data_IF_815332749268
#
_entry.id   IF_815332749268
#
_cell.length_a   1.000
_cell.length_b   1.000
_cell.length_c   1.000
_cell.angle_alpha   90.00
_cell.angle_beta   90.00
_cell.angle_gamma   90.00
#
_symmetry.space_group_name_H-M   'P 1'
#
loop_
_entity.id
_entity.type
_entity.pdbx_description
1 polymer ?
#
# COMPACT_ATOMS: atom_id res chain seq x y z
N UNK A 1 -22.31 -29.76 -34.58
CA UNK A 1 -22.22 -28.37 -35.04
C UNK A 1 -22.91 -27.68 -33.56
N UNK A 2 -22.97 -28.07 -32.69
CA UNK A 2 -24.28 -27.85 -31.90
C UNK A 2 -23.81 -27.20 -30.14
N UNK A 3 -22.50 -26.62 -30.49
CA UNK A 3 -21.48 -26.71 -28.43
C UNK A 3 -21.03 -24.98 -28.56
N UNK A 4 -21.38 -23.92 -29.48
CA UNK A 4 -20.81 -22.67 -29.50
C UNK A 4 -21.40 -22.01 -28.30
N UNK A 5 -22.54 -21.97 -28.22
CA UNK A 5 -23.02 -20.62 -27.21
C UNK A 5 -22.77 -21.09 -25.60
N UNK A 6 -23.42 -22.85 -25.43
CA UNK A 6 -22.89 -23.14 -23.77
C UNK A 6 -21.37 -23.25 -23.61
N UNK A 7 -20.46 -23.32 -24.68
CA UNK A 7 -18.92 -23.17 -23.78
C UNK A 7 -18.45 -21.46 -24.12
N UNK A 8 -19.48 -20.56 -24.59
CA UNK A 8 -19.18 -19.47 -24.93
C UNK A 8 -19.74 -18.91 -23.38
N UNK A 9 -21.37 -19.28 -23.04
CA UNK A 9 -21.28 -18.95 -21.98
C UNK A 9 -20.85 -18.99 -20.55
N UNK A 10 -20.37 -20.40 -20.64
CA UNK A 10 -19.51 -20.73 -19.47
C UNK A 10 -18.21 -20.15 -19.23
N UNK A 11 -17.82 -19.81 -20.46
CA UNK A 11 -16.30 -18.81 -20.31
C UNK A 11 -16.45 -17.21 -19.69
N UNK A 12 -17.54 -16.69 -20.18
CA UNK A 12 -17.97 -15.22 -20.34
C UNK A 12 -18.05 -15.18 -18.60
N UNK A 13 -18.99 -16.75 -18.10
CA UNK A 13 -19.55 -16.65 -16.54
C UNK A 13 -18.44 -16.93 -15.46
N UNK A 14 -17.12 -17.67 -16.10
CA UNK A 14 -15.89 -18.04 -15.55
C UNK A 14 -15.14 -16.60 -15.42
N UNK A 15 -15.02 -16.25 -16.84
CA UNK A 15 -14.25 -14.88 -16.70
C UNK A 15 -14.87 -13.56 -15.58
N UNK A 16 -16.19 -14.11 -15.67
CA UNK A 16 -17.03 -12.91 -14.37
C UNK A 16 -16.45 -13.06 -13.14
N UNK A 17 -16.85 -13.75 -12.86
CA UNK A 17 -16.35 -14.39 -11.63
C UNK A 17 -15.33 -14.51 -11.35
N UNK A 18 -14.15 -14.74 -12.05
CA UNK A 18 -12.83 -14.45 -11.63
C UNK A 18 -12.61 -13.30 -11.62
N UNK A 19 -13.21 -11.97 -12.55
CA UNK A 19 -13.13 -10.73 -12.01
C UNK A 19 -13.91 -10.25 -10.86
N UNK A 20 -15.09 -10.43 -10.46
CA UNK A 20 -15.44 -10.75 -8.89
C UNK A 20 -14.48 -11.20 -7.78
N UNK A 21 -14.30 -12.37 -7.59
CA UNK A 21 -13.78 -12.56 -6.96
C UNK A 21 -12.32 -11.99 -6.63
N UNK A 22 -11.37 -11.76 -7.61
CA UNK A 22 -10.23 -10.85 -7.56
C UNK A 22 -10.49 -9.29 -7.16
N UNK A 23 -11.53 -8.62 -7.41
CA UNK A 23 -11.95 -7.28 -6.74
C UNK A 23 -11.94 -7.81 -5.17
N UNK A 24 -12.92 -8.67 -4.93
CA UNK A 24 -13.62 -9.05 -4.05
C UNK A 24 -11.82 -9.08 -2.62
N UNK A 25 -11.21 -9.57 -2.85
CA UNK A 25 -9.79 -10.25 -2.58
C UNK A 25 -9.05 -8.82 -2.13
N UNK A 26 -9.07 -8.21 -3.20
CA UNK A 26 -8.29 -7.05 -3.38
C UNK A 26 -8.58 -6.03 -2.50
N UNK A 27 -9.79 -6.33 -2.59
CA UNK A 27 -10.75 -4.89 -1.19
C UNK A 27 -10.66 -5.16 -0.40
N UNK A 28 -11.22 -6.88 -0.09
CA UNK A 28 -10.47 -7.31 1.59
C UNK A 28 -8.87 -7.52 2.16
N UNK A 29 -7.95 -7.50 1.04
CA UNK A 29 -6.91 -7.19 0.72
C UNK A 29 -6.48 -5.83 1.71
N UNK A 30 -7.13 -4.61 0.91
CA UNK A 30 -7.07 -3.43 1.61
C UNK A 30 -7.95 -2.85 3.00
N UNK A 31 -8.90 -3.48 3.53
CA UNK A 31 -9.45 -3.75 4.13
C UNK A 31 -9.27 -2.46 5.95
N UNK A 32 -7.99 -2.47 6.05
CA UNK A 32 -7.53 -1.68 6.93
C UNK A 32 -7.92 -0.30 6.82
N UNK A 33 -6.65 -0.20 5.44
CA UNK A 33 -6.80 1.15 4.86
C UNK A 33 -7.84 1.74 4.28
N UNK A 34 -9.07 0.91 4.00
CA UNK A 34 -10.55 1.32 3.18
C UNK A 34 -11.19 1.80 4.66
N UNK A 35 -11.32 1.05 5.52
CA UNK A 35 -11.76 1.61 6.96
C UNK A 35 -11.11 2.92 7.87
N UNK A 36 -9.63 3.03 7.94
CA UNK A 36 -8.92 4.07 8.63
C UNK A 36 -9.68 5.27 7.15
N UNK A 37 -9.28 5.37 5.94
CA UNK A 37 -9.88 6.29 4.97
C UNK A 37 -11.71 6.47 5.39
N UNK A 38 -12.29 5.19 5.59
CA UNK A 38 -13.82 5.78 5.57
C UNK A 38 -13.84 6.57 7.19
N UNK A 39 -13.24 6.56 8.55
CA UNK A 39 -12.64 6.91 9.37
C UNK A 39 -12.44 8.58 9.54
N UNK A 40 -11.61 8.81 8.77
CA UNK A 40 -11.14 10.22 8.07
C UNK A 40 -12.27 10.71 7.54
N UNK A 41 -12.94 10.36 6.91
CA UNK A 41 -14.36 10.91 5.92
C UNK A 41 -15.23 11.35 7.00
N UNK A 42 -15.66 10.40 7.68
CA UNK A 42 -17.10 10.30 8.47
C UNK A 42 -16.47 11.55 9.97
N UNK A 43 -15.15 11.05 10.02
CA UNK A 43 -14.73 11.91 11.22
C UNK A 43 -15.01 13.49 10.86
N UNK A 44 -14.50 13.81 9.22
CA UNK A 44 -14.73 15.20 8.94
C UNK A 44 -16.46 15.39 9.02
N UNK A 45 -17.19 14.81 8.35
CA UNK A 45 -18.68 15.31 8.24
C UNK A 45 -19.26 15.06 9.50
N UNK A 46 -18.79 14.59 10.70
CA UNK A 46 -19.54 14.59 11.65
C UNK A 46 -19.18 15.32 13.26
N UNK A 47 -17.50 16.00 13.01
CA UNK A 47 -17.07 15.65 14.23
C UNK A 47 -17.08 17.07 14.93
N UNK A 48 -17.49 17.32 15.80
CA UNK A 48 -17.72 18.85 16.50
C UNK A 48 -16.61 19.20 17.19
N UNK A 49 -15.85 20.24 16.64
CA UNK A 49 -14.42 20.56 17.74
C UNK A 49 -14.86 21.01 19.33
N UNK A 50 -15.95 21.37 19.71
CA UNK A 50 -16.44 21.57 20.97
C UNK A 50 -16.73 19.95 21.84
N UNK A 51 -16.30 18.82 21.28
CA UNK A 51 -16.32 17.52 22.12
C UNK A 51 -15.40 17.33 22.54
N UNK A 52 -15.29 16.76 23.70
CA UNK A 52 -13.83 16.37 24.81
C UNK A 52 -12.85 15.73 24.09
N UNK A 53 -13.31 14.95 22.94
CA UNK A 53 -12.46 14.19 22.07
C UNK A 53 -11.84 14.71 21.18
N UNK A 54 -10.24 14.76 21.00
CA UNK A 54 -9.93 15.84 19.76
C UNK A 54 -10.12 14.53 18.45
N UNK A 55 -10.51 15.29 16.92
CA UNK A 55 -10.89 14.35 15.86
C UNK A 55 -9.88 13.39 15.91
N UNK A 56 -8.32 13.86 15.63
CA UNK A 56 -7.09 13.15 15.57
C UNK A 56 -7.09 12.13 16.48
N UNK A 57 -7.07 12.32 18.36
CA UNK A 57 -6.90 10.98 19.42
C UNK A 57 -8.38 9.73 18.67
N UNK A 58 -9.44 10.36 18.43
CA UNK A 58 -10.46 9.35 18.19
C UNK A 58 -9.97 8.36 16.68
N UNK A 59 -9.01 8.52 15.77
CA UNK A 59 -8.93 8.20 14.77
C UNK A 59 -7.28 7.13 15.03
N UNK A 60 -6.67 7.60 15.99
CA UNK A 60 -5.59 6.94 16.69
C UNK A 60 -6.45 5.62 17.25
N UNK A 61 -7.39 5.70 18.72
CA UNK A 61 -8.15 4.69 18.93
C UNK A 61 -8.67 3.98 17.90
N UNK A 62 -9.45 4.28 17.00
CA UNK A 62 -10.32 3.74 16.03
C UNK A 62 -8.84 2.58 15.31
N UNK A 63 -7.95 3.32 14.78
CA UNK A 63 -7.12 2.95 14.22
C UNK A 63 -6.06 1.17 15.63
N UNK A 64 -6.38 1.24 16.54
CA UNK A 64 -5.73 0.56 17.70
C UNK A 64 -7.06 -0.14 17.90
N UNK A 65 -7.99 0.11 17.69
CA UNK A 65 -9.40 -0.85 18.23
C UNK A 65 -9.29 -1.78 17.03
N UNK A 66 -9.12 -1.05 15.41
CA UNK A 66 -9.45 -2.03 14.55
C UNK A 66 -8.02 -2.99 14.57
N UNK A 67 -7.18 -2.55 14.50
CA UNK A 67 -5.45 -3.88 14.77
C UNK A 67 -5.94 -4.51 15.79
N UNK A 68 -6.01 -4.27 17.15
CA UNK A 68 -6.47 -5.31 17.90
C UNK A 68 -7.90 -6.40 17.44
N UNK A 69 -9.38 -5.78 17.32
CA UNK A 69 -10.02 -6.50 16.86
C UNK A 69 -9.54 -7.46 15.23
N UNK A 70 -8.56 -7.23 14.31
CA UNK A 70 -7.68 -8.04 13.23
C UNK A 70 -7.13 -9.29 13.39
N UNK A 71 -6.59 -9.07 14.67
CA UNK A 71 -5.94 -9.73 15.30
C UNK A 71 -6.56 -10.90 15.89
N UNK A 72 -7.30 -10.25 16.67
CA UNK A 72 -8.43 -11.39 17.59
C UNK A 72 -9.34 -12.25 16.71
N UNK A 73 -9.42 -11.61 15.67
CA UNK A 73 -10.95 -12.06 14.63
C UNK A 73 -9.93 -12.91 13.98
N UNK A 74 -8.09 -12.99 13.90
CA UNK A 74 -7.46 -13.90 12.75
C UNK A 74 -7.35 -13.27 11.52
N UNK A 75 -8.03 -12.14 10.96
CA UNK A 75 -7.86 -11.78 10.32
C UNK A 75 -6.31 -11.11 9.57
N UNK A 76 -5.80 -10.99 10.83
CA UNK A 76 -4.43 -10.60 10.25
C UNK A 76 -3.41 -11.28 11.27
N UNK A 77 -2.48 -11.50 10.92
CA UNK A 77 -1.43 -12.49 11.29
C UNK A 77 -0.52 -11.97 12.05
N UNK A 78 0.57 -12.38 12.73
CA UNK A 78 1.82 -11.67 13.49
C UNK A 78 2.51 -11.18 12.64
N UNK A 79 2.91 -11.95 11.62
CA UNK A 79 3.73 -10.99 10.51
C UNK A 79 3.43 -9.82 10.31
N UNK A 80 1.99 -10.01 9.51
CA UNK A 80 1.64 -8.71 9.25
C UNK A 80 1.18 -7.35 10.31
N UNK A 81 1.14 -8.01 11.59
CA UNK A 81 0.90 -7.12 12.92
C UNK A 81 2.31 -6.35 12.57
N UNK A 82 3.73 -6.98 12.26
CA UNK A 82 4.67 -6.54 12.90
C UNK A 82 5.38 -5.87 11.66
N UNK A 83 4.60 -5.54 10.38
CA UNK A 83 5.18 -4.99 9.20
C UNK A 83 4.38 -3.60 9.95
N UNK A 84 2.71 -3.61 10.28
CA UNK A 84 2.20 -2.52 10.63
C UNK A 84 3.33 -1.84 11.85
N UNK A 85 4.02 -2.01 12.59
CA UNK A 85 4.74 -1.50 13.60
C UNK A 85 5.79 -0.94 12.92
N UNK A 86 6.23 -1.62 12.10
CA UNK A 86 7.61 -0.85 10.93
C UNK A 86 7.59 0.01 10.26
N UNK A 87 5.95 0.25 9.94
CA UNK A 87 5.44 1.03 8.89
C UNK A 87 5.18 2.43 9.88
N UNK A 88 4.23 2.15 11.12
CA UNK A 88 3.97 3.29 12.48
C UNK A 88 5.18 3.87 12.42
N UNK A 89 6.39 3.19 12.66
CA UNK A 89 7.79 3.78 13.18
C UNK A 89 8.03 4.96 12.11
N UNK A 90 8.40 4.57 10.83
CA UNK A 90 8.56 4.90 10.13
C UNK A 90 8.26 5.77 8.62
N UNK A 91 7.02 5.78 8.99
CA UNK A 91 5.75 6.77 8.81
C UNK A 91 5.59 7.84 9.40
N UNK A 92 5.45 7.82 10.96
CA UNK A 92 6.04 8.89 11.82
C UNK A 92 7.24 9.65 11.80
N UNK A 93 8.13 8.82 11.69
CA UNK A 93 9.45 9.36 11.76
C UNK A 93 9.51 10.54 10.43
N UNK A 94 9.01 10.38 8.96
CA UNK A 94 9.28 11.08 7.66
C UNK A 94 7.78 12.29 7.85
N UNK A 95 6.86 11.67 8.31
CA UNK A 95 5.93 12.92 8.83
C UNK A 95 6.30 13.85 9.55
N UNK A 96 7.08 13.54 10.88
CA UNK A 96 7.81 14.47 11.46
C UNK A 96 9.00 15.44 10.78
N UNK A 97 9.83 14.35 10.27
CA UNK A 97 10.33 15.27 8.96
C UNK A 97 9.79 16.12 8.35
N UNK A 98 8.67 16.04 7.72
CA UNK A 98 8.15 16.14 6.36
C UNK A 98 7.14 17.84 7.25
N UNK A 99 6.45 17.49 8.10
CA UNK A 99 5.87 18.58 8.74
C UNK A 99 7.25 19.90 9.54
N UNK A 100 7.95 19.78 9.65
CA UNK A 100 9.03 20.83 9.95
C UNK A 100 9.67 21.21 9.03
N UNK A 101 9.35 20.63 7.40
CA UNK A 101 10.33 21.49 6.39
C UNK A 101 8.91 21.95 5.64
N UNK A 102 7.83 21.89 6.39
CA UNK A 102 6.46 23.08 6.20
C UNK A 102 6.28 21.97 4.86
N UNK A 103 6.41 21.23 4.69
CA UNK A 103 5.65 20.37 3.72
C UNK A 103 3.98 20.10 3.35
N UNK A 104 3.99 19.82 4.35
CA UNK A 104 1.95 19.91 4.46
C UNK A 104 1.79 20.64 6.46
N UNK A 105 0.85 20.68 6.51
CA UNK A 105 0.58 21.02 7.79
C UNK A 105 -0.91 19.62 7.98
N UNK A 106 -1.03 19.64 9.51
CA UNK A 106 -2.00 18.93 10.14
C UNK A 106 -3.00 20.08 11.08
N UNK A 107 -3.88 20.21 10.22
CA UNK A 107 -4.88 21.55 10.94
C UNK A 107 -5.75 21.34 11.90
N UNK A 108 -6.22 19.89 12.09
CA UNK A 108 -6.53 20.06 14.07
C UNK A 108 -5.58 19.53 14.64
N UNK A 109 -5.46 19.08 16.18
CA UNK A 109 -4.59 18.62 17.06
C UNK A 109 -5.05 18.38 17.97
N UNK A 110 -4.61 17.18 18.67
CA UNK A 110 -4.60 16.11 19.69
C UNK A 110 -3.58 16.21 20.48
N UNK A 111 -4.13 15.15 21.34
CA UNK A 111 -2.79 14.37 22.80
C UNK A 111 -2.08 13.37 22.61
N UNK A 112 -2.28 12.74 21.29
CA UNK A 112 -1.84 11.58 20.72
C UNK A 112 -1.21 11.80 19.46
N UNK A 113 -0.29 12.95 19.88
CA UNK A 113 0.65 13.51 18.67
C UNK A 113 2.02 13.24 18.92
N UNK A 114 3.07 13.45 18.11
CA UNK A 114 4.95 13.84 18.46
C UNK A 114 5.22 14.45 17.63
N UNK A 115 5.53 15.47 17.99
CA UNK A 115 6.19 16.32 17.17
C UNK A 115 5.51 17.71 16.43
N UNK A 116 4.14 17.94 16.84
CA UNK A 116 2.72 18.10 15.89
C UNK A 116 2.34 17.05 14.57
N UNK A 117 2.86 15.71 15.08
CA UNK A 117 1.79 15.09 13.92
C UNK A 117 1.52 14.28 14.84
N UNK A 118 -0.07 13.74 14.29
CA UNK A 118 -0.93 12.84 15.04
C UNK A 118 -0.51 11.63 14.70
N UNK A 119 -0.82 11.09 15.33
CA UNK A 119 -0.22 9.19 15.76
C UNK A 119 -1.16 7.90 14.63
N UNK A 120 -2.08 8.62 14.22
CA UNK A 120 -3.16 8.21 13.55
C UNK A 120 -2.39 7.99 12.02
N UNK A 121 -2.12 9.08 11.11
CA UNK A 121 -0.73 9.01 10.53
C UNK A 121 0.01 7.85 10.17
N UNK A 122 0.67 7.65 11.36
CA UNK A 122 1.81 6.20 11.38
C UNK A 122 0.96 5.27 11.00
N UNK A 123 -0.36 5.01 11.10
CA UNK A 123 -1.76 3.84 10.64
C UNK A 123 -1.76 4.05 9.23
N UNK A 124 -2.00 5.44 8.80
CA UNK A 124 -2.16 5.67 7.65
C UNK A 124 -0.87 4.69 6.23
N UNK A 125 0.02 4.82 6.41
CA UNK A 125 1.25 4.64 6.23
C UNK A 125 1.69 2.64 6.56
N UNK A 126 1.10 2.56 8.05
CA UNK A 126 0.74 0.99 8.15
C UNK A 126 0.03 0.33 7.46
N UNK A 127 -1.22 1.06 6.85
CA UNK A 127 -2.05 0.49 6.14
C UNK A 127 -1.65 -0.55 4.66
N UNK A 128 -0.66 0.94 4.21
CA UNK A 128 -0.06 0.25 2.58
C UNK A 128 0.85 -0.91 2.95
N UNK A 129 1.15 -0.98 3.89
CA UNK A 129 2.37 -1.90 4.33
C UNK A 129 1.78 -3.55 4.67
N UNK A 130 0.30 -3.06 5.63
CA UNK A 130 -0.85 -4.29 5.50
C UNK A 130 -1.07 -4.58 4.22
N UNK A 131 -1.28 -3.68 3.43
CA UNK A 131 -2.15 -4.25 1.80
C UNK A 131 -1.51 -4.91 1.65
N UNK A 132 -0.08 -4.42 1.39
CA UNK A 132 0.62 -5.50 0.36
C UNK A 132 1.21 -7.37 0.99
N UNK A 133 1.18 -6.78 2.70
CA UNK A 133 1.16 -8.28 3.37
C UNK A 133 0.59 -9.21 3.01
N UNK A 134 -1.05 -8.65 3.40
CA UNK A 134 -1.74 -8.94 3.10
C UNK A 134 -2.56 -9.60 1.36
N UNK A 135 -2.29 -8.62 0.89
CA UNK A 135 -2.13 -9.30 -0.91
C UNK A 135 -1.16 -10.42 -0.91
N UNK A 136 -0.15 -10.26 -0.48
CA UNK A 136 0.96 -11.45 -0.80
C UNK A 136 -0.19 -12.76 -0.31
N UNK A 137 -0.19 -12.64 0.94
CA UNK A 137 -1.14 -14.13 1.60
C UNK A 137 -2.35 -14.49 0.74
N UNK A 138 -3.21 -13.49 0.62
CA UNK A 138 -4.25 -13.90 0.33
C UNK A 138 -4.27 -14.06 -1.69
N UNK A 139 -3.67 -13.70 -2.32
CA UNK A 139 -3.51 -13.81 -3.83
C UNK A 139 -2.42 -14.82 -3.47
N UNK A 140 -1.95 -15.59 -3.10
CA UNK A 140 -0.24 -16.42 -3.17
C UNK A 140 0.64 -15.73 -3.98
N UNK A 141 0.58 -14.41 -3.80
CA UNK A 141 1.97 -13.60 -4.62
C UNK A 141 3.02 -14.43 -4.70
N UNK A 142 3.79 -14.91 -5.56
CA UNK A 142 5.50 -14.71 -5.61
C UNK A 142 6.43 -14.10 -6.85
N UNK A 143 6.76 -13.36 -6.25
CA UNK A 143 7.90 -12.74 -7.13
C UNK A 143 9.24 -12.94 -7.98
N UNK A 144 9.04 -13.06 -8.94
CA UNK A 144 9.95 -13.98 -10.27
C UNK A 144 10.37 -13.50 -10.93
N UNK A 145 11.77 -13.84 -12.08
CA UNK A 145 12.63 -13.51 -10.86
C UNK A 145 13.17 -12.55 -10.50
N UNK A 146 13.43 -13.11 -9.01
CA UNK A 146 13.93 -11.43 -7.83
C UNK A 146 15.13 -11.10 -7.93
N UNK A 147 15.67 -9.74 -7.93
CA UNK A 147 16.28 -9.42 -7.95
C UNK A 147 17.47 -9.92 -6.20
N UNK A 148 18.84 -9.75 -6.43
CA UNK A 148 19.49 -10.35 -5.05
C UNK A 148 19.24 -9.00 -4.45
N UNK A 149 18.53 -9.75 -3.27
CA UNK A 149 17.90 -9.14 -1.90
C UNK A 149 18.69 -7.57 -1.52
N UNK A 150 19.77 -7.81 -1.66
CA UNK A 150 20.53 -6.76 -0.70
C UNK A 150 20.81 -5.11 -2.02
N UNK A 151 20.25 -5.61 -3.27
CA UNK A 151 19.92 -4.10 -4.42
C UNK A 151 19.17 -3.61 -4.61
N UNK A 152 18.06 -4.66 -3.65
CA UNK A 152 16.53 -4.26 -3.30
C UNK A 152 16.60 -3.38 -1.91
N UNK A 153 17.33 -3.89 -1.37
CA UNK A 153 17.65 -3.07 0.29
C UNK A 153 18.19 -1.48 0.02
N UNK A 154 19.42 -1.75 -0.84
CA UNK A 154 20.05 -0.59 -1.12
C UNK A 154 18.98 0.42 -1.95
N UNK A 155 18.03 -0.14 -2.57
CA UNK A 155 17.30 1.03 -3.97
C UNK A 155 16.43 1.72 -2.92
N UNK A 156 15.93 0.47 -1.53
CA UNK A 156 14.84 1.14 -0.74
C UNK A 156 15.52 1.98 0.36
N UNK A 157 16.61 1.79 0.90
CA UNK A 157 17.18 2.81 1.91
C UNK A 157 17.70 3.89 0.84
N UNK A 158 18.60 3.73 -0.71
CA UNK A 158 18.55 5.27 -1.43
C UNK A 158 16.88 5.74 -1.86
N UNK A 159 16.21 5.64 -2.47
CA UNK A 159 15.03 6.06 -1.88
C UNK A 159 14.85 7.02 -0.84
N UNK A 160 14.64 6.62 0.35
CA UNK A 160 13.97 6.55 1.64
C UNK A 160 15.06 7.91 2.39
N UNK A 161 15.92 7.76 2.16
CA UNK A 161 17.26 8.78 2.72
C UNK A 161 16.98 10.11 1.19
N UNK A 162 17.14 9.84 -0.21
CA UNK A 162 16.41 11.02 -1.15
C UNK A 162 15.93 11.62 -0.61
N UNK A 163 13.92 11.32 -0.15
CA UNK A 163 13.28 11.59 0.25
C UNK A 163 13.38 12.48 1.63
N UNK A 164 14.47 12.74 2.17
CA UNK A 164 15.17 13.26 3.79
C UNK A 164 16.27 14.47 2.76
N UNK A 165 17.14 14.14 2.23
CA UNK A 165 17.81 14.96 1.69
C UNK A 165 17.49 15.88 0.48
N UNK A 166 16.65 15.14 -0.19
CA UNK A 166 16.21 16.98 -1.20
C UNK A 166 16.27 17.78 -1.01
N UNK A 167 15.63 18.02 0.14
CA UNK A 167 15.68 19.62 1.16
C UNK A 167 17.10 20.32 0.68
N UNK A 168 17.77 19.59 1.60
CA UNK A 168 19.08 19.93 1.48
C UNK A 168 20.07 19.55 -0.16
N UNK A 169 20.14 18.74 -0.34
CA UNK A 169 20.91 18.49 -1.93
C UNK A 169 19.56 18.10 -2.74
N UNK A 170 20.33 17.53 -3.71
CA UNK A 170 19.75 17.17 -5.49
C UNK A 170 18.99 16.48 -5.25
N UNK A 171 17.29 16.34 -5.70
CA UNK A 171 16.40 15.46 -6.02
C UNK A 171 17.00 14.37 -6.70
N UNK A 172 17.55 13.23 -6.78
CA UNK A 172 18.14 11.98 -7.64
C UNK A 172 16.77 11.26 -8.19
N UNK A 173 15.67 11.78 -7.72
CA UNK A 173 14.34 10.47 -8.46
C UNK A 173 14.09 10.05 -9.39
N UNK A 174 14.40 10.83 -10.61
CA UNK A 174 14.55 10.66 -12.04
C UNK A 174 15.79 9.26 -12.17
N UNK A 175 17.06 9.29 -11.48
CA UNK A 175 18.09 8.04 -11.50
C UNK A 175 17.36 7.17 -10.63
N UNK A 176 16.75 7.18 -9.16
CA UNK A 176 15.79 6.55 -8.58
C UNK A 176 15.24 5.39 -9.82
N UNK A 177 13.82 6.05 -10.13
CA UNK A 177 12.65 5.93 -11.20
C UNK A 177 13.81 4.87 -12.63
N UNK A 178 14.60 5.29 -12.73
CA UNK A 178 15.57 4.29 -13.75
C UNK A 178 16.15 3.01 -12.99
N UNK A 179 16.21 2.99 -12.00
CA UNK A 179 16.95 1.82 -11.44
C UNK A 179 15.98 1.36 -10.84
N UNK A 180 14.42 1.61 -10.32
CA UNK A 180 13.46 0.62 -10.41
C UNK A 180 13.27 -0.51 -11.18
N UNK A 181 12.97 0.71 -12.54
CA UNK A 181 13.25 -0.21 -13.43
C UNK A 181 13.93 -1.52 -14.54
N UNK A 182 15.31 -0.77 -14.14
CA UNK A 182 16.26 -1.73 -14.30
C UNK A 182 16.48 -2.94 -13.60
N UNK A 183 16.10 -2.80 -11.82
CA UNK A 183 16.03 -3.88 -11.34
C UNK A 183 14.95 -4.95 -11.74
N UNK A 184 14.03 -4.18 -11.18
CA UNK A 184 12.62 -5.06 -11.39
C UNK A 184 11.89 -5.13 -12.92
N UNK A 185 12.16 -4.97 -13.93
CA UNK A 185 11.69 -5.44 -15.09
C UNK A 185 11.19 -6.78 -15.62
N UNK A 186 12.22 -7.26 -15.23
CA UNK A 186 12.05 -8.97 -15.13
C UNK A 186 11.27 -9.37 -14.41
N UNK A 187 11.03 -8.79 -13.09
CA UNK A 187 10.59 -9.58 -11.99
C UNK A 187 9.19 -9.55 -12.12
N UNK A 188 8.16 -10.41 -12.05
CA UNK A 188 6.59 -11.16 -12.28
C UNK A 188 6.47 -10.41 -10.92
N UNK A 189 5.28 -10.02 -10.36
CA UNK A 189 4.21 -10.47 -9.66
C UNK A 189 3.00 -11.40 -10.00
N UNK A 190 3.71 -12.71 -9.53
CA UNK A 190 2.41 -13.72 -9.95
C UNK A 190 1.49 -14.26 -8.98
N UNK A 191 0.52 -13.85 -9.33
CA UNK A 191 -0.97 -14.16 -8.11
C UNK A 191 -1.77 -15.01 -8.86
N UNK A 192 -2.75 -15.75 -8.30
CA UNK A 192 -3.54 -17.11 -8.19
C UNK A 192 -5.06 -16.67 -7.78
N UNK A 193 -5.51 -16.27 -9.11
CA UNK A 193 -7.62 -16.70 -9.24
C UNK A 193 -7.49 -17.59 -9.80
N UNK A 194 -8.05 -18.45 -8.45
CA UNK A 194 -8.59 -19.90 -8.31
C UNK A 194 -7.43 -20.44 -8.61
N UNK A 195 -7.27 -21.50 -9.84
CA UNK A 195 -6.53 -22.68 -10.57
C UNK A 195 -5.48 -21.70 -11.66
N UNK A 196 -6.11 -20.48 -11.71
CA UNK A 196 -5.52 -19.70 -13.25
C UNK A 196 -4.05 -18.88 -12.34
N UNK A 197 -3.16 -19.34 -12.76
CA UNK A 197 -2.04 -18.68 -12.61
C UNK A 197 -1.98 -17.09 -13.33
N UNK A 198 -1.75 -15.87 -12.96
CA UNK A 198 -1.61 -14.57 -13.71
C UNK A 198 -0.58 -14.12 -13.26
N UNK A 199 0.34 -13.24 -14.07
CA UNK A 199 1.18 -12.65 -14.01
C UNK A 199 1.23 -11.12 -14.46
N UNK A 200 1.86 -9.96 -13.46
CA UNK A 200 2.24 -8.60 -14.17
C UNK A 200 3.83 -8.25 -13.59
N UNK A 201 4.36 -7.13 -14.41
CA UNK A 201 5.63 -6.53 -14.29
C UNK A 201 5.33 -6.12 -13.13
N UNK A 202 6.05 -6.29 -12.16
CA UNK A 202 6.28 -5.33 -9.98
C UNK A 202 6.52 -3.86 -11.18
N UNK A 203 7.22 -3.30 -11.65
CA UNK A 203 6.80 -1.90 -11.70
C UNK A 203 5.51 -1.38 -12.42
N UNK A 204 4.69 -2.70 -13.54
CA UNK A 204 3.10 -2.08 -13.76
C UNK A 204 2.62 -2.25 -12.54
N UNK A 205 2.79 -3.50 -11.87
CA UNK A 205 1.86 -3.38 -10.35
C UNK A 205 2.03 -2.57 -9.39
N UNK A 206 3.14 -1.76 -9.61
CA UNK A 206 3.90 -0.66 -8.69
C UNK A 206 2.87 0.85 -9.05
N UNK A 207 2.98 1.18 -10.66
CA UNK A 207 2.86 2.27 -11.27
C UNK A 207 1.08 2.12 -10.87
N UNK A 208 0.04 1.24 -11.09
CA UNK A 208 -0.87 1.10 -10.96
C UNK A 208 -1.47 1.04 -9.34
N UNK A 209 -0.70 0.70 -8.58
CA UNK A 209 -1.14 0.80 -7.33
C UNK A 209 -0.41 2.26 -6.44
N UNK A 210 0.23 2.88 -6.97
CA UNK A 210 0.74 4.74 -6.46
C UNK A 210 -0.38 5.47 -7.40
N UNK A 211 -1.48 4.88 -8.83
CA UNK A 211 -2.49 5.51 -8.72
C UNK A 211 -3.70 5.75 -8.15
N UNK A 212 -3.43 4.45 -7.11
CA UNK A 212 -4.60 4.62 -6.00
C UNK A 212 -4.46 5.12 -5.15
N UNK A 213 -2.80 5.38 -4.46
CA UNK A 213 -2.55 6.17 -3.40
C UNK A 213 -2.72 7.55 -3.81
N UNK A 214 -2.31 8.07 -5.12
CA UNK A 214 -2.82 9.60 -5.47
C UNK A 214 -4.32 9.72 -5.36
N UNK A 215 -5.37 8.50 -5.78
CA UNK A 215 -6.14 9.22 -5.84
C UNK A 215 -6.87 8.64 -4.05
N UNK A 216 -6.48 8.18 -3.14
CA UNK A 216 -6.50 8.04 -1.56
C UNK A 216 -5.63 9.51 -1.06
N UNK A 217 -4.48 9.91 -1.35
CA UNK A 217 -4.28 11.20 -1.11
C UNK A 217 -4.96 12.47 -1.65
N UNK A 218 -6.10 12.33 -2.75
CA UNK A 218 -7.31 13.42 -2.92
C UNK A 218 -8.15 13.85 -2.09
N UNK A 219 -8.58 12.30 -1.27
CA UNK A 219 -9.48 12.25 -0.46
C UNK A 219 -8.54 12.86 0.93
N UNK A 220 -7.81 12.59 1.29
CA UNK A 220 -7.17 13.04 2.29
C UNK A 220 -6.84 14.84 2.31
N UNK A 221 -6.71 15.09 1.52
CA UNK A 221 -6.42 16.79 0.99
C UNK A 221 -7.86 17.04 1.10
N UNK A 222 -8.94 16.55 0.49
CA UNK A 222 -10.48 17.54 0.40
C UNK A 222 -11.00 16.86 1.87
N UNK A 223 -10.57 16.06 2.65
CA UNK A 223 -11.03 15.76 4.20
C UNK A 223 -10.59 16.61 4.90
N UNK A 224 -9.38 17.78 4.80
CA UNK A 224 -8.53 18.67 5.27
C UNK A 224 -8.14 17.69 6.53
N UNK A 225 -7.16 16.41 6.32
CA UNK A 225 -6.71 15.63 7.18
C UNK A 225 -5.19 16.10 6.97
N UNK A 226 -5.16 16.44 6.08
CA UNK A 226 -3.49 17.10 5.91
C UNK A 226 -4.06 18.49 4.62
N UNK A 227 -3.30 19.27 5.18
CA UNK A 227 -2.84 20.24 4.22
C UNK A 227 -1.98 20.69 2.97
N UNK A 228 -1.89 21.42 2.04
CA UNK A 228 -0.44 21.85 1.20
C UNK A 228 -0.94 22.99 1.13
N UNK A 229 0.06 24.05 1.62
CA UNK A 229 0.20 25.56 1.26
C UNK A 229 -0.48 26.47 0.05
N UNK A 230 0.12 25.55 -1.00
CA UNK A 230 0.08 26.26 -2.45
C UNK A 230 -1.56 25.06 -3.02
N UNK A 231 -1.72 24.30 -2.35
CA UNK A 231 -3.02 23.56 -2.50
C UNK A 231 -4.22 24.65 -2.30
N UNK A 232 -5.11 25.28 -3.35
CA UNK A 232 -5.80 25.98 -3.01
C UNK A 232 -7.22 25.12 -2.84
N UNK A 233 -8.27 25.18 -1.99
CA UNK A 233 -9.26 24.22 -0.95
C UNK A 233 -9.84 23.54 -2.18
N UNK A 234 -9.84 23.27 -3.17
CA UNK A 234 -10.82 22.34 -4.76
C UNK A 234 -9.38 22.00 -5.39
N UNK A 235 -8.24 22.10 -5.24
CA UNK A 235 -6.99 21.91 -6.17
C UNK A 235 -6.53 20.16 -5.97
N UNK A 236 -6.74 19.84 -7.52
CA UNK A 236 -6.29 18.48 -7.19
C UNK A 236 -4.88 18.39 -6.82
N UNK A 237 -4.61 17.19 -6.53
CA UNK A 237 -3.00 16.89 -5.86
C UNK A 237 -1.88 17.02 -6.89
N UNK A 238 -1.09 17.93 -7.00
CA UNK A 238 0.07 17.70 -8.02
C UNK A 238 0.40 16.58 -8.10
N UNK A 239 0.67 16.03 -9.32
CA UNK A 239 1.02 14.98 -10.41
C UNK A 239 2.43 14.52 -9.78
N UNK A 240 3.52 15.84 -9.41
CA UNK A 240 4.98 14.86 -9.12
C UNK A 240 4.43 14.29 -7.59
N UNK A 241 3.24 14.18 -7.19
CA UNK A 241 3.14 13.98 -6.14
C UNK A 241 2.92 11.94 -6.13
N UNK A 242 2.15 11.84 -7.24
CA UNK A 242 2.36 10.62 -8.25
C UNK A 242 3.59 9.74 -7.79
N UNK A 243 4.37 10.74 -8.48
CA UNK A 243 5.40 9.91 -8.53
C UNK A 243 6.27 9.66 -7.07
N UNK A 244 6.30 10.25 -6.09
CA UNK A 244 6.58 10.52 -4.89
C UNK A 244 6.24 8.77 -4.25
N UNK A 245 4.76 8.72 -4.94
CA UNK A 245 4.14 7.49 -4.49
C UNK A 245 4.48 6.46 -4.56
N UNK A 246 4.78 6.12 -6.14
CA UNK A 246 5.61 5.34 -7.28
C UNK A 246 6.96 5.13 -5.83
N UNK A 247 7.76 5.72 -5.67
CA UNK A 247 9.36 5.50 -5.33
C UNK A 247 8.84 4.80 -3.68
N UNK A 248 7.53 5.82 -3.30
CA UNK A 248 7.60 5.16 -1.75
C UNK A 248 6.81 3.41 -1.51
N UNK A 249 6.15 3.17 -2.77
CA UNK A 249 5.72 1.76 -2.72
C UNK A 249 6.86 0.91 -3.06
N UNK A 250 8.21 1.17 -3.46
CA UNK A 250 9.13 0.41 -3.57
C UNK A 250 10.12 0.27 -1.80
N UNK A 251 9.68 1.10 -1.15
CA UNK A 251 10.66 1.24 0.11
C UNK A 251 9.17 0.21 0.87
N UNK A 252 7.82 0.69 0.92
CA UNK A 252 6.78 -0.09 1.26
C UNK A 252 7.05 -1.57 0.92
N UNK A 253 6.76 -2.01 -0.47
CA UNK A 253 7.41 -3.57 -0.68
C UNK A 253 8.69 -4.28 -0.40
N UNK A 254 9.65 -3.39 -0.39
CA UNK A 254 10.72 -3.96 0.44
C UNK A 254 10.96 -3.92 1.89
N UNK A 255 10.12 -3.15 2.53
CA UNK A 255 10.20 -3.40 4.09
C UNK A 255 9.25 -4.09 4.53
N UNK A 256 8.23 -4.46 3.33
CA UNK A 256 7.31 -5.94 3.81
C UNK A 256 7.66 -6.95 3.75
N UNK A 257 8.81 -6.72 2.22
CA UNK A 257 9.37 -8.15 2.23
C UNK A 257 11.13 -8.94 3.22
N UNK A 258 11.36 -7.70 4.59
CA UNK A 258 11.84 -7.83 5.38
C UNK A 258 11.29 -9.00 6.19
N UNK A 259 10.12 -8.74 6.75
CA UNK A 259 9.20 -9.62 7.36
C UNK A 259 8.97 -10.71 6.40
N UNK A 260 7.72 -10.60 5.50
CA UNK A 260 7.25 -11.67 4.45
C UNK A 260 8.33 -12.11 3.13
N UNK A 261 9.51 -13.07 3.85
CA UNK A 261 10.98 -13.40 2.59
C UNK A 261 10.07 -14.36 1.54
N UNK A 262 9.47 -15.17 2.10
CA UNK A 262 8.85 -16.39 1.17
C UNK A 262 8.81 -16.23 -0.40
N UNK A 263 7.83 -15.37 -0.28
CA UNK A 263 7.41 -15.19 -1.60
C UNK A 263 8.11 -14.12 -2.69
N UNK A 264 9.96 -14.25 -2.22
CA UNK A 264 10.96 -13.46 -3.31
C UNK A 264 11.50 -15.01 -3.54
N UNK A 265 11.40 -15.21 -5.06
CA UNK A 265 12.38 -16.28 -5.67
C UNK A 265 13.23 -16.29 -6.84
N UNK A 266 14.85 -15.80 -6.58
CA UNK A 266 15.84 -15.88 -7.39
C UNK A 266 15.47 -16.58 -8.85
N UNK A 267 14.95 -17.15 -9.13
CA UNK A 267 14.62 -18.02 -10.28
C UNK A 267 13.13 -17.83 -10.95
N UNK A 268 13.56 -17.56 -12.46
CA UNK A 268 12.10 -17.34 -13.06
C UNK A 268 10.95 -18.82 -12.58
N UNK A 269 9.69 -18.44 -11.97
CA UNK A 269 8.19 -19.29 -11.67
C UNK A 269 7.89 -19.62 -13.21
N UNK A 270 7.86 -20.69 -13.80
CA UNK A 270 6.84 -21.25 -14.68
C UNK A 270 5.41 -21.68 -13.95
N UNK A 271 4.88 -21.19 -14.96
CA UNK A 271 3.01 -21.64 -14.53
C UNK A 271 3.33 -23.33 -14.32
N UNK A 272 2.27 -23.63 -13.45
CA UNK A 272 2.20 -25.41 -14.14
C UNK A 272 1.60 -25.44 -14.90
N UNK A 273 2.04 -26.60 -15.84
CA UNK A 273 1.39 -27.07 -17.00
C UNK A 273 -0.16 -27.59 -16.58
N UNK A 274 -1.10 -26.89 -17.35
CA UNK A 274 -2.18 -27.75 -17.08
C UNK A 274 -2.31 -29.08 -16.98
N UNK A 275 -2.51 -29.49 -16.09
CA UNK A 275 -3.06 -31.19 -15.81
C UNK A 275 -2.34 -31.71 -14.23
N UNK A 276 -1.74 -30.95 -13.65
CA UNK A 276 -1.18 -31.01 -11.96
C UNK A 276 -1.75 -30.55 -10.94
N UNK A 277 -3.06 -31.02 -9.96
CA UNK A 277 -3.45 -30.87 -9.12
C UNK A 277 -2.25 -30.85 -8.40
N UNK A 278 -2.20 -30.25 -7.16
CA UNK A 278 -1.01 -29.93 -6.37
C UNK A 278 -1.38 -30.65 -5.48
N UNK A 279 -0.58 -32.06 -4.85
CA UNK A 279 -0.71 -32.94 -4.35
C UNK A 279 -0.81 -32.26 -2.55
N UNK A 280 -2.00 -32.43 -1.72
CA UNK A 280 -2.32 -31.71 -0.85
C UNK A 280 -1.13 -32.81 0.16
N UNK A 281 -0.41 -32.33 0.77
CA UNK A 281 0.63 -32.85 1.98
C UNK A 281 -0.04 -32.33 2.92
#
# INVERSE_FOLDING_TARGET
MADTGVAKLERITARALGFVVFFAKLLYAALFGVMILSAIILTRLIWNPDWALARYDALVIFAVVTQIVFIWRGLETWEEAKVIAIFHITGTLMEIFKLAQGSWDYPDQGILEIGGVPLFSGFMYASVGSFIARSIRLFHIQFAPYPAFWMTYLLAVAIYVNFYTHHYTYDIRWVLFAATLVLFWRTRIWFFIRDTPRAIRLPVGAFLSAWLLWVAENVGTFTRTWTYEVQGDYGLVDIGKFGSWYLLLFVAFVTVTLVVRDAMHPHPIHAPSRGIAPTRN
#
